data_IF_523457546745
#
_entry.id   IF_523457546745
#
_cell.length_a   1.000
_cell.length_b   1.000
_cell.length_c   1.000
_cell.angle_alpha   90.00
_cell.angle_beta   90.00
_cell.angle_gamma   90.00
#
_symmetry.space_group_name_H-M   'P 1'
#
loop_
_entity.id
_entity.type
_entity.pdbx_description
1 polymer ?
#
# COMPACT_ATOMS: atom_id res chain seq x y z
N UNK A 1 -24.04 -13.41 -2.77
CA UNK A 1 -24.20 -12.18 -4.46
C UNK A 1 -23.66 -10.80 -4.06
N UNK A 2 -24.51 -9.70 -3.85
CA UNK A 2 -24.10 -8.64 -4.41
C UNK A 2 -23.15 -8.03 -3.09
N UNK A 3 -23.66 -8.38 -2.09
CA UNK A 3 -22.34 -8.24 -0.70
C UNK A 3 -20.67 -8.55 -0.93
N UNK A 4 -21.27 -9.41 -1.31
CA UNK A 4 -19.38 -10.45 -1.09
C UNK A 4 -19.24 -9.97 -2.55
N UNK A 5 -18.92 -9.74 -3.50
CA UNK A 5 -18.74 -9.37 -4.89
C UNK A 5 -18.18 -7.46 -4.79
N UNK A 6 -19.07 -7.16 -4.07
CA UNK A 6 -18.23 -5.76 -3.66
C UNK A 6 -17.01 -5.79 -2.60
N UNK A 7 -17.34 -6.72 -1.44
CA UNK A 7 -16.24 -7.11 -0.67
C UNK A 7 -15.05 -7.30 -1.52
N UNK A 8 -15.08 -7.86 -2.69
CA UNK A 8 -14.04 -8.90 -3.39
C UNK A 8 -13.65 -7.24 -4.12
N UNK A 9 -14.39 -6.70 -4.37
CA UNK A 9 -14.05 -5.49 -5.47
C UNK A 9 -12.92 -5.13 -4.70
N UNK A 10 -13.73 -4.58 -3.07
CA UNK A 10 -12.61 -3.72 -2.30
C UNK A 10 -11.44 -4.21 -2.07
N UNK A 11 -11.18 -5.54 -1.81
CA UNK A 11 -10.02 -5.92 -1.17
C UNK A 11 -9.37 -5.56 -2.94
N UNK A 12 -9.45 -6.54 -3.92
CA UNK A 12 -9.00 -6.02 -5.30
C UNK A 12 -8.39 -4.58 -5.11
N UNK A 13 -9.15 -3.36 -5.02
CA UNK A 13 -8.46 -1.61 -4.57
C UNK A 13 -7.70 -1.80 -3.65
N UNK A 14 -7.72 -1.98 -2.52
CA UNK A 14 -6.83 -2.37 -1.31
C UNK A 14 -5.20 -2.91 -1.73
N UNK A 15 -5.19 -4.12 -2.59
CA UNK A 15 -4.44 -4.57 -2.57
C UNK A 15 -3.54 -3.93 -4.07
N UNK A 16 -4.32 -3.31 -4.68
CA UNK A 16 -4.04 -3.18 -6.05
C UNK A 16 -2.95 -1.59 -5.02
N UNK A 17 -3.76 -0.79 -4.35
CA UNK A 17 -2.87 0.36 -4.21
C UNK A 17 -2.32 -0.02 -2.77
N UNK A 18 -1.45 -1.10 -2.14
CA UNK A 18 -0.46 -1.50 -1.52
C UNK A 18 0.57 -1.75 -2.14
N UNK A 19 0.04 -2.20 -3.17
CA UNK A 19 1.56 -2.70 -4.10
C UNK A 19 1.91 -1.57 -4.96
N UNK A 20 0.95 -0.39 -5.27
CA UNK A 20 1.45 0.51 -5.88
C UNK A 20 2.18 1.68 -4.78
N UNK A 21 1.58 1.59 -3.58
CA UNK A 21 2.43 2.27 -2.91
C UNK A 21 3.89 1.48 -2.41
N UNK A 22 4.18 0.33 -2.44
CA UNK A 22 5.35 -0.59 -2.25
C UNK A 22 6.09 -0.36 -3.64
N UNK A 23 5.47 -0.04 -5.00
CA UNK A 23 6.47 0.03 -5.56
C UNK A 23 6.91 1.15 -5.78
N UNK A 24 6.11 2.36 -5.56
CA UNK A 24 6.22 3.29 -5.52
C UNK A 24 7.82 3.82 -4.24
N UNK A 25 7.36 3.20 -3.74
CA UNK A 25 8.17 3.29 -2.61
C UNK A 25 10.05 2.63 -2.82
N UNK A 26 9.90 1.53 -2.83
CA UNK A 26 11.01 0.74 -3.93
C UNK A 26 11.61 1.40 -5.01
N UNK A 27 10.75 2.33 -5.79
CA UNK A 27 11.32 2.79 -7.09
C UNK A 27 12.31 4.38 -6.46
N UNK A 28 11.42 4.68 -5.35
CA UNK A 28 12.03 6.07 -5.13
C UNK A 28 12.73 5.59 -3.99
N UNK A 29 13.17 4.50 -3.42
CA UNK A 29 14.34 4.26 -2.20
C UNK A 29 15.70 5.02 -1.95
N UNK A 30 16.11 4.90 -3.18
CA UNK A 30 17.80 6.02 -3.38
C UNK A 30 16.84 7.16 -3.60
N UNK A 31 15.90 8.27 -3.24
CA UNK A 31 15.65 9.28 -3.53
C UNK A 31 15.58 9.34 -2.11
N UNK A 32 16.16 10.59 -1.77
CA UNK A 32 15.39 11.27 0.23
C UNK A 32 14.16 11.86 -0.53
N UNK A 33 13.12 10.70 -0.65
CA UNK A 33 11.38 10.91 -0.20
C UNK A 33 11.24 10.83 0.87
N UNK A 34 10.92 12.08 1.37
CA UNK A 34 9.63 11.59 2.57
C UNK A 34 8.46 11.18 2.46
N UNK A 35 8.40 10.90 3.60
CA UNK A 35 7.65 9.46 3.75
C UNK A 35 5.94 9.81 3.00
N UNK A 36 4.94 8.98 2.84
CA UNK A 36 3.38 9.72 2.60
C UNK A 36 3.25 10.53 4.09
N UNK A 37 3.41 9.87 4.97
CA UNK A 37 2.74 10.07 6.29
C UNK A 37 3.62 11.61 7.10
N UNK A 38 4.88 11.72 6.70
CA UNK A 38 5.76 12.59 6.67
C UNK A 38 5.21 13.77 5.96
N UNK A 39 5.15 13.54 4.49
CA UNK A 39 4.46 14.61 3.84
C UNK A 39 3.07 15.63 4.06
N UNK A 40 2.22 14.16 4.62
CA UNK A 40 1.02 14.62 5.53
C UNK A 40 1.32 16.21 6.57
N UNK A 41 2.26 15.50 7.55
CA UNK A 41 3.01 16.17 8.85
C UNK A 41 3.02 17.25 8.09
N UNK A 42 4.35 17.64 7.66
CA UNK A 42 4.36 18.34 6.06
C UNK A 42 3.93 19.44 5.62
N UNK A 43 2.67 18.85 5.14
CA UNK A 43 1.68 19.63 4.57
C UNK A 43 1.00 20.53 5.55
N UNK A 44 1.07 19.87 6.41
CA UNK A 44 0.02 20.82 7.53
C UNK A 44 0.51 21.51 8.60
N UNK A 45 1.96 21.37 8.61
CA UNK A 45 3.03 22.22 9.28
C UNK A 45 3.57 23.25 8.81
N UNK A 46 3.90 23.14 7.57
CA UNK A 46 4.63 23.88 7.46
C UNK A 46 6.30 23.78 7.19
N UNK A 47 6.55 23.26 8.26
CA UNK A 47 8.10 22.71 8.48
C UNK A 47 8.83 22.54 6.98
N UNK A 48 10.75 22.39 7.20
CA UNK A 48 10.98 22.10 6.46
C UNK A 48 11.29 20.23 6.91
N UNK A 49 11.79 19.44 5.66
CA UNK A 49 11.59 17.93 6.12
C UNK A 49 13.18 17.78 6.99
N UNK A 50 12.89 17.59 8.18
CA UNK A 50 14.24 16.99 9.32
C UNK A 50 15.20 16.23 7.95
N UNK A 51 16.86 15.96 8.35
CA UNK A 51 17.24 15.12 7.90
C UNK A 51 16.93 13.22 8.52
N UNK A 52 16.83 12.92 7.28
CA UNK A 52 16.22 11.14 7.49
C UNK A 52 16.97 10.19 8.70
N UNK A 53 16.18 10.30 9.81
CA UNK A 53 17.03 9.40 10.96
C UNK A 53 16.96 8.12 10.39
N UNK A 54 17.53 6.94 11.11
CA UNK A 54 17.85 5.80 10.43
C UNK A 54 16.29 5.04 10.83
N UNK A 55 15.59 5.53 11.95
CA UNK A 55 14.09 5.21 11.97
C UNK A 55 13.40 5.63 10.87
N UNK A 56 13.14 6.65 9.92
CA UNK A 56 12.41 6.74 8.95
C UNK A 56 12.68 5.95 8.00
N UNK A 57 14.34 5.73 7.09
CA UNK A 57 14.97 4.68 6.68
C UNK A 57 14.24 3.23 7.35
N UNK A 58 13.97 2.94 8.23
CA UNK A 58 13.63 1.52 8.98
C UNK A 58 11.94 1.25 8.30
N UNK A 59 11.60 2.39 8.44
CA UNK A 59 9.76 2.85 8.04
C UNK A 59 9.66 2.60 6.61
N UNK A 60 10.06 3.29 5.85
CA UNK A 60 10.62 3.23 4.57
C UNK A 60 10.35 1.90 4.05
N UNK A 61 11.56 1.08 4.18
CA UNK A 61 11.64 -0.26 4.14
C UNK A 61 10.77 -0.92 4.30
N UNK A 62 9.94 -1.28 5.53
CA UNK A 62 9.09 -1.77 6.08
C UNK A 62 7.72 -1.44 5.40
N UNK A 63 7.06 -0.18 4.89
CA UNK A 63 6.35 0.29 3.99
C UNK A 63 6.76 -0.09 2.73
N UNK A 64 7.41 -0.87 1.92
CA UNK A 64 7.83 -1.10 0.66
C UNK A 64 7.76 -2.53 1.01
N UNK A 65 8.04 -3.45 2.13
CA UNK A 65 7.87 -4.60 2.37
C UNK A 65 6.42 -5.41 2.05
N UNK A 66 5.25 -4.35 3.41
CA UNK A 66 4.54 -4.60 3.81
C UNK A 66 3.49 -4.28 2.27
N UNK A 67 3.71 -3.36 1.65
CA UNK A 67 3.53 -3.26 0.35
C UNK A 67 3.18 -4.53 -0.80
N UNK A 68 4.42 -5.16 -0.87
CA UNK A 68 4.56 -6.13 -1.68
C UNK A 68 4.14 -7.51 -0.80
N UNK A 69 3.55 -7.74 -0.04
CA UNK A 69 3.32 -8.67 1.26
C UNK A 69 1.68 -8.56 1.15
N UNK A 70 1.48 -7.55 1.20
CA UNK A 70 0.19 -6.86 1.39
C UNK A 70 -1.14 -6.92 0.55
N UNK A 71 -0.19 -7.04 -1.09
CA UNK A 71 -0.82 -6.14 -1.98
C UNK A 71 -1.31 -7.71 -2.54
N UNK A 72 -0.60 -8.08 -3.29
CA UNK A 72 -0.60 -9.70 -3.73
C UNK A 72 -1.65 -10.09 -3.02
N UNK A 73 -1.34 -10.28 -1.43
CA UNK A 73 -2.58 -11.04 -0.64
C UNK A 73 -4.22 -10.72 -0.85
N UNK A 74 -4.41 -9.07 -0.93
CA UNK A 74 -5.57 -8.72 -0.64
C UNK A 74 -6.10 -8.81 -2.57
N UNK A 75 -5.15 -8.55 -3.36
CA UNK A 75 -5.73 -9.12 -4.61
C UNK A 75 -5.75 -10.92 -4.74
N UNK A 76 -5.58 -11.74 -4.57
CA UNK A 76 -6.15 -12.84 -4.32
C UNK A 76 -6.86 -13.50 -3.51
N UNK A 77 -7.38 -12.84 -2.08
CA UNK A 77 -8.06 -12.48 -1.83
C UNK A 77 -9.60 -12.46 -2.50
N UNK A 78 -9.37 -10.73 -3.08
CA UNK A 78 -10.21 -10.49 -4.15
C UNK A 78 -10.95 -11.10 -5.02
N UNK A 79 -9.99 -11.80 -5.52
CA UNK A 79 -9.90 -12.77 -6.87
C UNK A 79 -10.69 -13.81 -6.43
N UNK A 80 -10.11 -14.84 -5.29
CA UNK A 80 -10.92 -15.78 -4.00
C UNK A 80 -12.24 -15.98 -4.18
N UNK A 81 -12.71 -14.62 -3.57
CA UNK A 81 -14.06 -14.05 -3.19
C UNK A 81 -15.40 -13.77 -4.40
N UNK A 82 -14.58 -13.40 -5.79
CA UNK A 82 -15.19 -13.03 -6.56
C UNK A 82 -15.92 -14.19 -7.51
N UNK A 83 -14.35 -15.23 -7.48
CA UNK A 83 -14.58 -16.53 -8.65
C UNK A 83 -15.42 -17.58 -7.83
N UNK A 84 -15.18 -17.66 -6.26
CA UNK A 84 -16.11 -18.67 -5.48
C UNK A 84 -17.84 -18.44 -5.18
N UNK A 85 -18.32 -16.47 -5.73
CA UNK A 85 -19.39 -16.06 -5.89
C UNK A 85 -19.87 -16.40 -7.05
N UNK A 86 -19.01 -16.44 -8.66
CA UNK A 86 -19.22 -16.83 -10.12
C UNK A 86 -19.49 -17.90 -9.76
N UNK A 87 -19.49 -19.34 -8.76
CA UNK A 87 -18.82 -20.42 -8.69
C UNK A 87 -17.89 -20.47 -10.08
N UNK A 88 -17.29 -19.95 -10.18
CA UNK A 88 -16.05 -20.67 -11.11
C UNK A 88 -14.79 -21.06 -10.13
N UNK A 89 -14.95 -20.92 -8.75
CA UNK A 89 -14.13 -21.95 -8.14
C UNK A 89 -14.63 -22.71 -6.63
#
# INVERSE_FOLDING_TARGET
MEGAVSAGLVSLIIGVVALSVGWNHWRYRKQETVNVLEAAILRSTGEEPLPLTKLDWFLKNLQAILGFILGPFFILVGVAVILGELELL
#
